data_IF_838786464778
#
_entry.id   IF_838786464778
#
_cell.length_a   1.000
_cell.length_b   1.000
_cell.length_c   1.000
_cell.angle_alpha   90.00
_cell.angle_beta   90.00
_cell.angle_gamma   90.00
#
_symmetry.space_group_name_H-M   'P 1'
#
loop_
_entity.id
_entity.type
_entity.pdbx_description
1 polymer ?
#
# COMPACT_ATOMS: atom_id res chain seq x y z
N UNK A 1 -13.85 53.39 -34.43
CA UNK A 1 -13.85 51.82 -33.49
C UNK A 1 -13.43 51.46 -34.87
N UNK A 2 -11.85 50.82 -35.13
CA UNK A 2 -11.54 50.63 -36.50
C UNK A 2 -11.39 49.03 -36.70
N UNK A 3 -12.10 48.37 -37.50
CA UNK A 3 -12.07 46.92 -37.95
C UNK A 3 -10.60 46.74 -38.46
N UNK A 4 -9.95 47.34 -38.70
CA UNK A 4 -8.52 46.86 -38.45
C UNK A 4 -7.46 46.34 -37.28
N UNK A 5 -8.31 47.58 -36.37
CA UNK A 5 -7.56 47.08 -35.07
C UNK A 5 -8.31 45.68 -34.49
N UNK A 6 -9.27 45.75 -34.62
CA UNK A 6 -10.07 44.16 -33.99
C UNK A 6 -9.63 42.80 -35.09
N UNK A 7 -8.82 43.42 -36.51
CA UNK A 7 -8.50 42.26 -37.23
C UNK A 7 -7.29 41.59 -36.64
N UNK A 8 -6.34 43.04 -36.51
CA UNK A 8 -5.18 42.51 -35.79
C UNK A 8 -5.18 42.15 -34.82
N UNK A 9 -5.85 42.24 -33.47
CA UNK A 9 -5.88 41.35 -32.39
C UNK A 9 -6.12 40.19 -32.67
N UNK A 10 -7.24 40.11 -33.75
CA UNK A 10 -7.94 38.62 -33.59
C UNK A 10 -6.73 37.66 -34.36
N UNK A 11 -5.57 38.64 -35.29
CA UNK A 11 -5.01 37.58 -35.75
C UNK A 11 -3.15 37.53 -34.88
N UNK A 12 -3.23 38.63 -33.50
CA UNK A 12 -2.16 38.13 -32.67
C UNK A 12 -2.42 37.10 -31.73
N UNK A 13 -4.08 37.47 -31.34
CA UNK A 13 -5.05 36.00 -30.88
C UNK A 13 -4.32 35.09 -31.15
N UNK A 14 -4.66 35.18 -32.62
CA UNK A 14 -4.95 33.59 -33.45
C UNK A 14 -3.03 33.00 -33.26
N UNK A 15 -2.29 33.80 -33.89
CA UNK A 15 -0.68 33.91 -34.17
C UNK A 15 0.14 33.10 -33.12
N UNK A 16 -0.60 33.63 -31.31
CA UNK A 16 -0.06 33.18 -29.88
C UNK A 16 -1.02 31.55 -29.52
N UNK A 17 -2.41 31.23 -30.30
CA UNK A 17 -2.59 30.15 -30.52
C UNK A 17 -1.79 29.25 -30.53
N UNK A 18 -1.29 28.55 -29.47
CA UNK A 18 -0.66 27.53 -28.68
C UNK A 18 0.21 26.42 -29.77
N UNK A 19 1.23 26.96 -30.11
CA UNK A 19 2.23 26.08 -30.99
C UNK A 19 2.25 25.03 -30.61
N UNK A 20 2.43 23.90 -31.27
CA UNK A 20 2.18 22.54 -30.50
C UNK A 20 2.81 21.97 -29.01
N UNK A 21 4.14 23.00 -29.04
CA UNK A 21 5.02 23.25 -27.66
C UNK A 21 3.67 23.80 -26.63
N UNK A 22 2.92 24.46 -26.33
CA UNK A 22 1.91 24.82 -25.58
C UNK A 22 0.63 24.44 -25.31
N UNK A 23 0.19 23.48 -26.62
CA UNK A 23 -0.46 22.39 -26.51
C UNK A 23 0.02 21.26 -25.73
N UNK A 24 0.91 20.94 -25.59
CA UNK A 24 1.48 19.87 -24.97
C UNK A 24 2.15 20.39 -23.35
N UNK A 25 2.45 21.83 -22.90
CA UNK A 25 2.47 22.43 -21.26
C UNK A 25 1.02 22.63 -20.89
N UNK A 26 -0.01 22.66 -21.83
CA UNK A 26 -1.43 22.87 -21.04
C UNK A 26 -1.94 21.39 -20.72
N UNK A 27 -2.06 20.47 -21.45
CA UNK A 27 -2.06 18.83 -21.45
C UNK A 27 -1.26 18.51 -20.18
N UNK A 28 0.28 19.09 -20.35
CA UNK A 28 1.29 18.34 -18.86
C UNK A 28 0.09 19.00 -17.56
N UNK A 29 0.13 20.29 -17.85
CA UNK A 29 -0.48 21.19 -16.52
C UNK A 29 -1.78 20.47 -15.98
N UNK A 30 -2.77 20.31 -17.45
CA UNK A 30 -4.13 19.95 -16.79
C UNK A 30 -3.95 18.55 -16.38
N UNK A 31 -3.13 17.64 -16.92
CA UNK A 31 -3.03 16.46 -16.08
C UNK A 31 -2.30 16.15 -14.66
N UNK A 32 -1.10 17.32 -14.50
CA UNK A 32 -0.83 17.53 -13.49
C UNK A 32 -1.84 17.87 -11.94
N UNK A 33 -2.70 18.94 -12.69
CA UNK A 33 -3.71 19.68 -11.67
C UNK A 33 -4.85 18.36 -11.76
N UNK A 34 -5.45 17.76 -12.46
CA UNK A 34 -6.31 16.65 -11.99
C UNK A 34 -5.47 15.33 -11.62
N UNK A 35 -4.32 15.12 -12.23
CA UNK A 35 -3.63 14.29 -10.43
C UNK A 35 -3.06 14.85 -9.27
N UNK A 36 -3.01 15.77 -9.49
CA UNK A 36 -3.03 16.49 -7.66
C UNK A 36 -4.32 16.68 -6.86
N UNK A 37 -5.56 16.81 -7.50
CA UNK A 37 -6.71 16.83 -7.29
C UNK A 37 -7.33 15.25 -6.40
N UNK A 38 -6.98 14.18 -8.00
CA UNK A 38 -7.11 13.15 -7.36
C UNK A 38 -6.46 12.55 -6.71
N UNK A 39 -5.17 12.92 -6.27
CA UNK A 39 -4.34 12.18 -5.30
C UNK A 39 -4.54 12.99 -3.93
N UNK A 40 -4.77 14.42 -3.61
CA UNK A 40 -5.26 14.88 -2.66
C UNK A 40 -6.82 14.91 -1.92
N UNK A 41 -7.66 14.95 -3.07
CA UNK A 41 -8.93 14.72 -2.55
C UNK A 41 -9.84 12.85 -2.68
N UNK A 42 -9.10 12.10 -3.72
CA UNK A 42 -9.94 10.72 -3.73
C UNK A 42 -9.26 10.13 -3.23
N UNK A 43 -7.92 10.13 -2.53
CA UNK A 43 -7.19 9.29 -2.37
C UNK A 43 -6.64 9.80 -0.53
N UNK A 44 -7.49 10.28 -0.12
CA UNK A 44 -7.00 10.51 1.30
C UNK A 44 -7.16 9.32 2.61
N UNK A 45 -8.15 8.37 1.81
CA UNK A 45 -8.36 7.17 2.60
C UNK A 45 -6.89 5.65 2.50
N UNK A 46 -6.48 6.19 1.31
CA UNK A 46 -5.18 5.54 1.25
C UNK A 46 -4.23 6.49 1.90
N UNK A 47 -4.18 7.32 2.27
CA UNK A 47 -2.89 7.99 3.06
C UNK A 47 -2.78 7.64 4.35
N UNK A 48 -3.97 7.13 5.33
CA UNK A 48 -3.20 6.41 6.46
C UNK A 48 -3.02 5.59 6.90
N UNK A 49 -2.15 4.60 6.12
CA UNK A 49 -1.10 3.87 6.92
C UNK A 49 -0.50 3.25 5.53
N UNK A 50 0.24 3.72 5.16
CA UNK A 50 1.45 3.64 3.86
C UNK A 50 2.48 1.90 4.21
N UNK A 51 2.18 1.02 3.71
CA UNK A 51 3.28 -0.09 4.13
C UNK A 51 4.77 0.25 4.62
N UNK A 52 4.83 1.24 3.73
CA UNK A 52 6.28 2.10 4.16
C UNK A 52 6.80 2.35 5.34
N UNK A 53 5.44 3.05 6.63
CA UNK A 53 5.27 3.63 7.21
C UNK A 53 5.59 2.30 8.40
N UNK A 54 4.83 0.69 8.36
CA UNK A 54 4.96 -0.04 8.58
C UNK A 54 6.48 -1.06 9.21
N UNK A 55 7.07 -0.85 7.94
CA UNK A 55 8.25 -1.27 7.76
C UNK A 55 8.94 -0.83 8.91
N UNK A 56 9.19 1.11 8.20
CA UNK A 56 9.92 1.86 9.26
C UNK A 56 10.11 1.70 10.60
N UNK A 57 8.44 1.60 11.13
CA UNK A 57 8.42 1.46 12.82
C UNK A 57 8.54 0.44 12.82
N UNK A 58 7.70 -1.37 12.52
CA UNK A 58 8.63 -2.16 12.73
C UNK A 58 10.49 -2.16 13.14
N UNK A 59 11.09 -1.86 12.40
CA UNK A 59 12.87 -1.60 12.07
C UNK A 59 13.14 -0.87 13.38
N UNK A 60 12.18 0.51 14.20
CA UNK A 60 12.46 1.42 15.32
C UNK A 60 11.91 0.65 16.40
N UNK A 61 10.83 -0.69 16.08
CA UNK A 61 10.48 -1.42 17.35
C UNK A 61 11.34 -2.17 17.60
N UNK A 62 12.77 -2.65 16.99
CA UNK A 62 13.84 -3.66 16.69
C UNK A 62 13.47 -4.98 16.46
N UNK A 63 12.90 -5.03 15.11
CA UNK A 63 12.50 -6.02 14.64
C UNK A 63 13.00 -5.83 13.19
N UNK A 64 13.97 -6.45 13.08
CA UNK A 64 15.22 -7.21 12.30
C UNK A 64 15.66 -8.32 11.33
N UNK A 65 15.49 -8.72 10.22
CA UNK A 65 15.43 -7.66 9.02
C UNK A 65 13.65 -7.01 9.18
N UNK A 66 13.84 -5.98 8.59
CA UNK A 66 12.42 -5.52 8.19
C UNK A 66 12.21 -5.07 6.45
N UNK A 67 11.35 -5.90 6.33
CA UNK A 67 11.36 -5.91 4.52
C UNK A 67 9.68 -5.92 4.17
N UNK A 68 9.76 -4.93 3.09
CA UNK A 68 8.27 -4.61 2.95
C UNK A 68 8.29 -5.23 1.17
N UNK A 69 7.24 -5.84 0.93
CA UNK A 69 7.04 -6.43 -0.89
C UNK A 69 6.11 -5.30 -1.22
N UNK A 70 6.11 -4.75 -2.55
CA UNK A 70 5.70 -3.65 -3.35
C UNK A 70 5.85 -4.10 -4.60
N UNK A 71 4.75 -4.35 -5.52
CA UNK A 71 4.42 -4.46 -7.64
C UNK A 71 4.69 -3.11 -7.70
N UNK A 72 4.30 -2.27 -7.49
CA UNK A 72 4.12 -0.98 -7.91
C UNK A 72 5.54 -0.39 -7.61
N UNK A 73 6.11 -0.03 -8.68
CA UNK A 73 7.21 0.79 -9.17
C UNK A 73 7.43 1.84 -8.27
N UNK A 74 6.21 2.83 -8.57
CA UNK A 74 6.71 4.19 -7.71
C UNK A 74 6.49 4.21 -6.50
N UNK A 75 5.69 2.92 -5.88
CA UNK A 75 5.27 3.30 -4.50
C UNK A 75 6.56 2.34 -4.00
N UNK A 76 7.26 1.66 -4.33
CA UNK A 76 9.08 1.35 -4.18
C UNK A 76 9.57 2.09 -3.96
N UNK A 77 9.62 3.30 -5.60
CA UNK A 77 10.67 4.13 -5.51
C UNK A 77 11.00 5.26 -4.26
N UNK A 78 9.42 5.58 -3.38
CA UNK A 78 8.90 6.69 -2.31
C UNK A 78 9.22 6.24 -0.92
N UNK A 79 9.17 4.63 -1.22
CA UNK A 79 9.15 4.25 -0.18
C UNK A 79 11.16 3.94 0.01
N UNK A 80 11.67 3.21 -0.60
CA UNK A 80 13.00 3.77 -0.19
C UNK A 80 13.57 4.87 -0.27
N UNK A 81 13.09 6.05 -0.77
CA UNK A 81 13.33 7.66 -1.08
C UNK A 81 12.78 7.94 0.53
N UNK A 82 12.25 7.29 1.45
CA UNK A 82 11.80 7.75 2.71
C UNK A 82 12.03 7.00 3.91
N UNK A 83 12.72 5.95 3.47
CA UNK A 83 13.92 5.12 4.14
C UNK A 83 15.27 5.94 4.15
N UNK A 84 15.62 6.15 3.09
CA UNK A 84 17.08 7.15 2.89
C UNK A 84 16.69 8.10 3.91
N UNK A 85 15.61 8.81 3.79
CA UNK A 85 15.45 10.54 4.86
C UNK A 85 15.30 9.84 6.09
N UNK A 86 14.15 9.13 5.99
CA UNK A 86 14.61 8.60 7.77
C UNK A 86 15.67 7.66 8.60
N UNK A 87 16.98 8.09 7.34
CA UNK A 87 18.26 7.46 8.27
C UNK A 87 17.99 5.89 8.42
N UNK A 88 17.21 5.10 7.55
CA UNK A 88 17.25 3.67 8.02
C UNK A 88 17.28 3.00 6.54
N UNK A 89 18.56 3.57 5.55
CA UNK A 89 18.82 3.19 4.58
C UNK A 89 19.72 2.18 4.83
N UNK A 90 19.76 0.99 4.21
CA UNK A 90 20.54 0.00 4.63
C UNK A 90 20.41 -1.11 6.23
N UNK A 91 19.27 -0.83 6.57
CA UNK A 91 18.52 -1.16 7.74
C UNK A 91 17.23 -2.17 7.74
N UNK A 92 16.32 -1.23 6.37
CA UNK A 92 15.11 -1.78 5.76
C UNK A 92 14.90 -2.33 4.54
N UNK A 93 14.39 -3.32 3.62
CA UNK A 93 14.72 -3.50 2.67
C UNK A 93 13.50 -3.64 2.22
N UNK A 94 13.27 -2.88 0.93
CA UNK A 94 11.88 -2.58 -0.05
C UNK A 94 12.07 -3.84 -1.36
N UNK A 95 11.31 -4.36 -1.56
CA UNK A 95 11.74 -5.44 -3.04
C UNK A 95 10.43 -5.25 -3.49
N UNK A 96 10.60 -5.93 -5.19
CA UNK A 96 9.87 -5.47 -6.09
C UNK A 96 9.29 -6.68 -5.95
N UNK A 97 8.59 -7.37 -5.78
CA UNK A 97 8.40 -8.97 -5.48
C UNK A 97 6.89 -9.10 -5.13
N UNK A 98 6.26 -10.09 -6.27
CA UNK A 98 5.22 -10.37 -5.90
C UNK A 98 4.79 -11.31 -4.36
N UNK A 99 3.86 -11.29 -3.92
CA UNK A 99 3.68 -11.63 -2.41
C UNK A 99 3.45 -13.24 -2.76
N UNK A 100 2.97 -13.70 -3.75
CA UNK A 100 2.29 -14.72 -3.99
C UNK A 100 3.68 -15.91 -4.17
N UNK A 101 4.74 -15.15 -4.75
CA UNK A 101 6.16 -15.85 -4.79
C UNK A 101 6.85 -15.72 -3.97
N UNK A 102 6.62 -14.96 -3.10
CA UNK A 102 7.74 -14.88 -2.01
C UNK A 102 7.71 -16.12 -0.97
N UNK A 103 8.54 -16.35 -0.55
CA UNK A 103 8.89 -17.72 0.37
C UNK A 103 8.68 -16.98 2.05
N UNK A 104 7.17 -17.49 2.47
CA UNK A 104 7.64 -16.53 4.31
C UNK A 104 7.69 -17.61 5.36
N UNK A 105 8.53 -18.97 5.04
CA UNK A 105 8.62 -19.73 5.60
C UNK A 105 9.47 -19.11 6.81
N UNK A 106 10.36 -18.11 6.75
CA UNK A 106 10.93 -17.67 7.73
C UNK A 106 10.80 -16.32 8.46
N UNK A 107 9.56 -15.88 7.97
CA UNK A 107 9.21 -14.59 8.57
C UNK A 107 8.16 -14.74 9.95
N UNK A 108 8.83 -14.33 11.17
CA UNK A 108 8.03 -14.59 12.13
C UNK A 108 7.45 -13.44 12.64
N UNK A 109 7.42 -12.33 11.90
CA UNK A 109 6.43 -11.11 12.50
C UNK A 109 5.94 -10.52 10.87
N UNK A 110 4.85 -10.87 10.50
CA UNK A 110 4.26 -10.08 9.29
C UNK A 110 2.90 -9.36 9.62
N UNK A 111 2.81 -8.69 8.79
CA UNK A 111 1.73 -6.78 9.03
C UNK A 111 1.41 -6.81 7.48
N UNK A 112 0.01 -6.59 7.45
CA UNK A 112 -0.87 -7.30 6.20
C UNK A 112 -1.69 -6.01 6.31
N UNK A 113 -1.96 -4.85 5.31
CA UNK A 113 -3.09 -4.38 4.60
C UNK A 113 -3.03 -4.10 3.81
N UNK A 114 -3.99 -5.27 2.98
CA UNK A 114 -5.11 -5.86 2.03
C UNK A 114 -6.55 -5.97 1.99
N UNK A 115 -6.83 -5.87 1.08
CA UNK A 115 -8.62 -6.00 0.51
C UNK A 115 -8.84 -7.01 1.54
N UNK A 116 -10.21 -6.59 1.54
CA UNK A 116 -10.83 -8.43 2.43
C UNK A 116 -10.80 -9.14 1.45
N UNK A 117 -11.15 -9.26 -0.12
CA UNK A 117 -10.86 -10.18 -0.97
C UNK A 117 -10.13 -11.28 -1.27
N UNK A 118 -8.76 -10.18 -0.60
CA UNK A 118 -7.47 -11.09 -1.14
C UNK A 118 -7.28 -11.75 0.51
N UNK A 119 -7.62 -11.71 1.46
CA UNK A 119 -7.37 -12.11 3.06
C UNK A 119 -7.79 -13.80 2.50
N UNK A 120 -8.58 -14.42 2.19
CA UNK A 120 -9.37 -15.64 2.34
C UNK A 120 -7.68 -16.50 1.70
N UNK A 121 -7.52 -16.07 0.67
CA UNK A 121 -6.26 -16.92 -0.06
C UNK A 121 -5.23 -16.43 0.02
N UNK A 122 -4.64 -15.43 1.08
CA UNK A 122 -3.47 -15.16 1.74
C UNK A 122 -3.52 -15.95 3.70
N UNK A 123 -4.50 -16.16 3.89
CA UNK A 123 -4.73 -17.21 5.16
C UNK A 123 -4.69 -18.08 4.54
N UNK A 124 -4.70 -19.06 4.06
CA UNK A 124 -4.23 -20.38 3.04
C UNK A 124 -2.60 -20.39 2.80
N UNK A 125 -1.73 -19.41 2.30
CA UNK A 125 -0.64 -18.60 1.76
C UNK A 125 0.14 -19.22 3.25
N UNK A 126 -0.24 -17.89 4.43
CA UNK A 126 -0.04 -17.88 5.66
C UNK A 126 -0.11 -19.12 6.66
N UNK A 127 -1.41 -20.00 6.31
CA UNK A 127 -0.74 -20.95 7.35
C UNK A 127 -0.16 -21.95 6.76
N UNK A 128 0.37 -22.22 5.38
CA UNK A 128 1.59 -22.86 4.99
C UNK A 128 2.22 -23.11 4.91
N UNK A 129 3.39 -21.68 4.92
CA UNK A 129 4.36 -21.05 5.11
C UNK A 129 4.81 -20.96 6.24
N UNK A 130 4.07 -20.11 7.12
CA UNK A 130 4.32 -19.56 8.26
C UNK A 130 4.75 -20.70 9.46
N UNK A 131 6.09 -20.42 10.54
CA UNK A 131 6.18 -20.92 11.07
C UNK A 131 5.07 -20.91 12.57
N UNK A 132 5.07 -21.69 13.64
CA UNK A 132 4.08 -22.05 14.45
C UNK A 132 4.16 -20.28 15.66
N UNK A 133 5.44 -20.15 15.72
CA UNK A 133 5.76 -18.72 16.16
C UNK A 133 5.51 -17.86 15.70
N UNK A 134 5.07 -17.94 14.53
CA UNK A 134 5.18 -16.58 13.93
C UNK A 134 3.65 -15.86 14.23
N UNK A 135 3.86 -14.21 14.37
CA UNK A 135 2.74 -13.72 14.51
C UNK A 135 1.94 -12.20 13.60
N UNK A 136 0.82 -12.40 13.06
CA UNK A 136 0.45 -11.80 11.83
C UNK A 136 -0.41 -10.68 12.21
N UNK A 137 -0.23 -9.82 12.13
CA UNK A 137 -0.99 -8.08 12.17
C UNK A 137 -2.13 -7.90 11.24
N UNK A 138 -2.99 -8.04 10.98
CA UNK A 138 -3.85 -7.40 10.23
C UNK A 138 -4.75 -5.85 10.06
N UNK A 139 -4.10 -4.73 9.21
CA UNK A 139 -4.86 -4.01 9.69
C UNK A 139 -5.97 -3.54 8.91
N UNK A 140 -7.09 -2.44 9.67
CA UNK A 140 -8.26 -2.18 8.79
C UNK A 140 -8.90 -3.06 8.81
N UNK A 141 -9.05 -4.64 8.17
CA UNK A 141 -9.77 -5.54 7.88
C UNK A 141 -8.84 -6.94 8.72
N UNK A 142 -10.14 -7.07 9.54
CA UNK A 142 -9.50 -9.11 9.93
C UNK A 142 -9.32 -10.02 8.93
N UNK A 143 -8.90 -10.95 9.47
CA UNK A 143 -9.41 -12.23 8.56
C UNK A 143 -10.57 -13.03 8.94
N UNK A 144 -11.27 -13.18 8.06
CA UNK A 144 -12.69 -13.86 8.16
C UNK A 144 -13.04 -15.01 8.88
N UNK A 145 -11.37 -16.30 8.61
CA UNK A 145 -11.93 -17.23 9.41
C UNK A 145 -10.77 -17.24 10.70
N UNK A 146 -10.35 -16.17 11.41
CA UNK A 146 -9.42 -16.21 11.88
C UNK A 146 -9.60 -15.86 13.58
N UNK A 147 -9.95 -16.38 14.75
CA UNK A 147 -9.77 -15.40 15.79
C UNK A 147 -8.61 -14.72 16.34
N UNK A 148 -8.58 -13.32 16.35
CA UNK A 148 -7.64 -12.70 16.67
C UNK A 148 -7.09 -13.08 18.15
N UNK A 149 -5.98 -12.92 18.64
CA UNK A 149 -5.63 -13.28 19.79
C UNK A 149 -5.41 -12.16 20.82
N UNK A 150 -5.41 -10.62 19.78
CA UNK A 150 -5.87 -9.48 20.27
C UNK A 150 -6.35 -8.72 19.24
N UNK A 151 -6.58 -7.60 19.94
CA UNK A 151 -7.25 -6.19 19.05
C UNK A 151 -7.03 -4.94 19.51
N UNK A 152 -6.55 -3.79 18.70
CA UNK A 152 -6.08 -2.78 19.08
C UNK A 152 -7.14 -1.79 17.88
N UNK A 153 -7.07 -0.25 18.72
CA UNK A 153 -7.72 0.81 18.08
C UNK A 153 -9.28 0.51 17.92
N UNK A 154 -9.88 1.34 16.73
CA UNK A 154 -11.50 1.50 16.84
C UNK A 154 -11.63 2.16 14.89
N UNK A 155 -12.79 1.62 14.39
CA UNK A 155 -13.10 1.94 12.87
C UNK A 155 -11.66 1.80 12.05
N UNK A 156 -11.48 2.81 11.33
CA UNK A 156 -10.03 2.53 10.12
C UNK A 156 -8.82 2.31 10.69
N UNK A 157 -8.15 2.57 12.10
CA UNK A 157 -7.47 2.52 12.53
C UNK A 157 -7.09 1.15 13.42
N UNK A 158 -7.99 0.21 13.39
CA UNK A 158 -8.51 -1.43 14.25
C UNK A 158 -7.10 -2.23 13.39
N UNK A 159 -6.39 -2.62 14.53
CA UNK A 159 -5.64 -3.58 13.73
C UNK A 159 -6.03 -5.32 14.67
N UNK A 160 -5.64 -5.91 14.23
CA UNK A 160 -5.85 -7.24 14.66
C UNK A 160 -4.69 -8.38 14.86
N UNK A 161 -4.02 -8.65 15.74
CA UNK A 161 -3.18 -9.87 15.75
C UNK A 161 -3.47 -11.27 15.79
N UNK A 162 -2.63 -11.81 15.55
CA UNK A 162 -2.79 -13.46 15.18
C UNK A 162 -1.84 -13.90 15.75
N UNK A 163 -1.70 -15.11 16.25
CA UNK A 163 -0.78 -16.11 16.79
C UNK A 163 -1.22 -17.21 15.99
N UNK A 164 -0.13 -17.90 15.20
CA UNK A 164 -0.10 -19.35 14.41
C UNK A 164 -0.35 -20.30 14.63
N UNK A 165 0.23 -20.40 15.88
CA UNK A 165 -0.39 -21.78 16.95
C UNK A 165 -1.62 -22.04 17.37
N UNK A 166 -2.14 -20.56 17.57
CA UNK A 166 -3.24 -20.86 18.23
C UNK A 166 -4.72 -20.72 16.70
N UNK A 167 -4.20 -20.43 15.43
CA UNK A 167 -5.07 -19.99 14.24
C UNK A 167 -5.19 -21.61 13.58
N UNK A 168 -3.76 -22.35 14.17
CA UNK A 168 -3.69 -23.89 13.67
C UNK A 168 -4.69 -24.69 14.60
N UNK A 169 -4.81 -23.99 15.92
CA UNK A 169 -4.79 -25.08 16.69
C UNK A 169 -6.77 -25.34 16.06
N UNK A 170 -7.03 -23.90 16.14
CA UNK A 170 -8.47 -23.53 15.95
C UNK A 170 -8.87 -24.01 14.66
N UNK A 171 -7.91 -24.21 13.72
CA UNK A 171 -8.50 -24.99 12.35
C UNK A 171 -8.70 -26.28 12.41
N UNK A 172 -7.38 -27.23 12.93
CA UNK A 172 -7.70 -28.54 13.31
C UNK A 172 -8.74 -28.66 14.06
N UNK A 173 -9.18 -27.86 15.26
CA UNK A 173 -10.53 -28.75 15.86
C UNK A 173 -11.62 -28.29 14.93
N UNK A 174 -11.73 -26.78 14.27
CA UNK A 174 -12.50 -27.11 12.80
C UNK A 174 -13.07 -28.03 12.23
N UNK A 175 -11.57 -28.68 11.76
CA UNK A 175 -11.64 -29.92 11.07
C UNK A 175 -12.56 -31.45 12.11
N UNK A 176 -12.07 -31.40 12.63
CA UNK A 176 -12.43 -32.43 13.40
C UNK A 176 -13.80 -32.41 13.88
N UNK A 177 -14.49 -31.51 14.12
CA UNK A 177 -15.70 -31.14 14.37
C UNK A 177 -16.78 -31.16 13.18
N UNK A 178 -16.51 -31.79 12.33
CA UNK A 178 -17.52 -31.73 11.31
C UNK A 178 -18.08 -33.01 11.47
N UNK A 179 -19.15 -33.27 11.52
CA UNK A 179 -19.70 -34.32 11.02
C UNK A 179 -19.68 -35.11 9.75
N UNK A 180 -19.56 -35.81 9.34
CA UNK A 180 -19.66 -36.83 8.02
C UNK A 180 -20.95 -36.80 7.42
#
# INVERSE_FOLDING_TARGET
MDTEALDELAGQLRGEALGGSGLLQLAAATGLAAYTVWAAVLMPGFRRVPLRLQVLEAHKQGLRPAVGYELNPWLLWLAKYRAWKAGCHGQVSFLKQDLWKANLSDCYNVTVFLAPSVKPPLAAKLLAELPDEARVVAGRFPFPSWTPSSTLGQGLEQAWAYDMKEVRRAARRGAEGRPV
#
